data_IF_375401462737
#
_entry.id   IF_375401462737
#
_cell.length_a   1.000
_cell.length_b   1.000
_cell.length_c   1.000
_cell.angle_alpha   90.00
_cell.angle_beta   90.00
_cell.angle_gamma   90.00
#
_symmetry.space_group_name_H-M   'P 1'
#
loop_
_entity.id
_entity.type
_entity.pdbx_description
1 polymer ?
#
# COMPACT_ATOMS: atom_id res chain seq x y z
N UNK A 1 -30.85 -12.60 21.61
CA UNK A 1 -29.49 -12.12 21.15
C UNK A 1 -28.54 -12.25 22.01
N UNK A 2 -27.02 -12.87 21.08
CA UNK A 2 -26.03 -12.30 21.58
C UNK A 2 -25.86 -11.34 22.51
N UNK A 3 -25.00 -11.11 23.33
CA UNK A 3 -24.62 -9.17 23.75
C UNK A 3 -23.39 -8.83 22.87
N UNK A 4 -23.68 -7.83 21.91
CA UNK A 4 -22.15 -7.63 20.71
C UNK A 4 -21.14 -7.65 22.15
N UNK A 5 -19.83 -8.12 21.71
CA UNK A 5 -19.05 -7.56 22.16
C UNK A 5 -18.38 -6.19 22.27
N UNK A 6 -17.51 -5.69 23.09
CA UNK A 6 -16.75 -4.43 22.71
C UNK A 6 -16.08 -4.96 22.11
N UNK A 7 -15.71 -3.66 20.92
CA UNK A 7 -14.95 -3.27 19.39
C UNK A 7 -13.55 -2.49 20.14
N UNK A 8 -12.21 -3.22 20.03
CA UNK A 8 -10.83 -2.57 19.99
C UNK A 8 -10.36 -2.64 18.74
N UNK A 9 -10.23 -0.97 18.60
CA UNK A 9 -9.71 -0.73 17.39
C UNK A 9 -8.22 -0.47 17.64
N UNK A 10 -7.55 -0.82 16.72
CA UNK A 10 -6.30 -0.55 16.71
C UNK A 10 -5.60 0.10 15.45
N UNK A 11 -4.92 1.77 15.92
CA UNK A 11 -4.36 2.34 15.16
C UNK A 11 -2.80 1.75 15.23
N UNK A 12 -1.72 1.71 14.16
CA UNK A 12 -0.22 0.90 14.05
C UNK A 12 -0.02 1.14 12.41
N UNK A 13 1.21 0.78 12.55
CA UNK A 13 1.50 0.52 11.13
C UNK A 13 1.53 -0.84 11.15
N UNK A 14 1.88 -1.05 9.46
CA UNK A 14 1.59 -2.55 9.47
C UNK A 14 2.66 -3.06 8.76
N UNK A 15 3.09 -4.25 8.48
CA UNK A 15 4.32 -4.59 8.02
C UNK A 15 5.52 -4.42 8.80
N UNK A 16 6.38 -4.83 8.09
CA UNK A 16 7.86 -4.02 8.13
C UNK A 16 8.34 -2.96 8.09
N UNK A 17 8.77 -2.50 8.94
CA UNK A 17 9.02 -0.52 8.60
C UNK A 17 10.27 -0.09 9.28
N UNK A 18 11.36 0.35 8.24
CA UNK A 18 12.47 1.07 8.66
C UNK A 18 12.13 2.18 9.79
N UNK A 19 12.63 1.98 11.00
CA UNK A 19 13.45 2.87 12.05
C UNK A 19 14.05 3.72 11.79
N UNK A 20 14.31 4.47 11.11
CA UNK A 20 15.15 5.87 10.65
C UNK A 20 16.02 6.02 11.97
N UNK A 21 15.71 6.22 12.94
CA UNK A 21 16.60 6.12 14.42
C UNK A 21 17.52 4.87 14.83
N UNK A 22 16.99 4.11 14.39
CA UNK A 22 17.66 2.84 14.76
C UNK A 22 18.42 2.18 13.92
N UNK A 23 18.04 2.54 12.39
CA UNK A 23 18.74 1.48 11.64
C UNK A 23 18.61 0.02 11.36
N UNK A 24 17.21 -0.55 11.96
CA UNK A 24 16.96 -1.57 11.72
C UNK A 24 15.00 -1.69 11.14
N UNK A 25 14.55 -2.99 10.51
CA UNK A 25 13.32 -2.98 10.32
C UNK A 25 13.00 -3.35 11.92
N UNK A 26 11.47 -2.93 11.75
CA UNK A 26 10.21 -3.38 13.18
C UNK A 26 9.33 -4.10 12.28
N UNK A 27 8.84 -5.50 12.52
CA UNK A 27 7.66 -6.38 12.26
C UNK A 27 6.68 -5.81 12.62
N UNK A 28 5.32 -5.24 12.23
CA UNK A 28 4.75 -4.64 13.13
C UNK A 28 3.39 -6.02 13.13
N UNK A 29 3.66 -6.40 11.92
CA UNK A 29 2.67 -7.29 11.95
C UNK A 29 2.78 -8.36 13.25
N UNK A 30 4.24 -9.16 13.37
CA UNK A 30 4.62 -9.77 14.59
C UNK A 30 4.39 -9.24 15.78
N UNK A 31 4.32 -7.75 16.18
CA UNK A 31 3.88 -7.07 17.32
C UNK A 31 2.53 -7.14 17.75
N UNK A 32 1.81 -7.70 16.39
CA UNK A 32 -0.01 -7.41 16.10
C UNK A 32 -0.07 -8.63 16.84
N UNK A 33 0.33 -9.62 15.99
CA UNK A 33 -0.64 -11.28 16.05
C UNK A 33 0.07 -12.03 17.28
N UNK A 34 1.42 -11.84 17.57
CA UNK A 34 1.73 -12.99 19.49
C UNK A 34 1.99 -11.46 20.37
N UNK A 35 1.38 -10.07 20.00
CA UNK A 35 1.70 -9.00 21.13
C UNK A 35 0.30 -8.89 21.64
N UNK A 36 -0.62 -8.23 20.67
CA UNK A 36 -1.62 -7.45 20.99
C UNK A 36 -2.83 -8.18 20.71
N UNK A 37 -3.24 -9.11 20.16
CA UNK A 37 -3.90 -9.77 19.70
C UNK A 37 -4.25 -11.20 20.60
N UNK A 38 -2.83 -11.79 21.21
CA UNK A 38 -3.29 -12.51 22.21
C UNK A 38 -3.98 -11.75 23.53
N UNK A 39 -3.23 -10.44 23.63
CA UNK A 39 -3.66 -9.81 25.01
C UNK A 39 -5.19 -9.14 24.96
N UNK A 40 -5.80 -8.94 24.00
CA UNK A 40 -7.24 -8.87 23.75
C UNK A 40 -8.10 -9.85 24.05
N UNK A 41 -7.92 -10.91 23.26
CA UNK A 41 -8.30 -12.30 22.96
C UNK A 41 -7.98 -12.95 24.49
N UNK A 42 -7.74 -12.47 25.53
CA UNK A 42 -8.33 -12.89 27.47
C UNK A 42 -9.56 -12.33 27.47
N UNK A 43 -10.33 -11.68 26.75
CA UNK A 43 -11.68 -10.99 26.93
C UNK A 43 -12.40 -10.95 26.18
N UNK A 44 -13.52 -10.86 26.33
CA UNK A 44 -14.89 -11.02 25.70
C UNK A 44 -15.03 -10.14 24.40
N UNK A 45 -13.91 -9.34 23.69
CA UNK A 45 -13.41 -8.31 23.14
C UNK A 45 -12.97 -8.60 21.13
N UNK A 46 -13.80 -7.94 20.36
CA UNK A 46 -13.95 -7.80 19.16
C UNK A 46 -12.52 -7.13 18.52
N UNK A 47 -11.61 -7.07 17.90
CA UNK A 47 -10.59 -6.68 17.62
C UNK A 47 -10.41 -6.21 16.18
N UNK A 48 -10.16 -5.13 15.68
CA UNK A 48 -10.10 -4.92 14.23
C UNK A 48 -8.97 -3.94 13.91
N UNK A 49 -7.43 -3.83 13.20
CA UNK A 49 -6.82 -3.33 13.11
C UNK A 49 -6.83 -2.32 11.73
N UNK A 50 -6.05 -1.21 11.70
CA UNK A 50 -6.50 0.10 11.04
C UNK A 50 -5.56 -0.26 9.35
N UNK A 51 -4.76 -1.25 9.09
CA UNK A 51 -4.29 -2.26 7.90
C UNK A 51 -5.25 -3.16 7.32
N UNK A 52 -6.41 -3.71 7.82
CA UNK A 52 -7.33 -4.87 6.72
C UNK A 52 -8.24 -4.03 6.58
N UNK A 53 -8.45 -2.48 6.14
CA UNK A 53 -8.94 -1.19 5.28
C UNK A 53 -7.75 -1.18 4.14
N UNK A 54 -7.31 -1.85 3.73
CA UNK A 54 -6.91 -2.20 2.71
C UNK A 54 -7.90 -1.06 0.99
N UNK A 55 -8.69 -0.60 1.27
CA UNK A 55 -9.59 0.01 0.10
C UNK A 55 -9.00 1.69 -0.35
N UNK A 56 -8.87 1.64 -1.46
CA UNK A 56 -8.30 2.54 -1.84
C UNK A 56 -10.15 3.46 -1.96
N UNK A 57 -10.32 4.70 -1.96
CA UNK A 57 -11.13 5.32 -1.80
C UNK A 57 -10.99 6.80 -0.69
N UNK A 58 -12.25 6.85 -0.39
CA UNK A 58 -12.56 8.37 0.72
C UNK A 58 -12.04 6.99 2.09
N UNK A 59 -10.75 6.80 2.12
CA UNK A 59 -10.06 5.58 2.96
C UNK A 59 -10.35 6.22 4.62
N UNK A 60 -11.03 7.27 4.94
CA UNK A 60 -11.10 8.00 6.19
C UNK A 60 -12.56 8.13 6.66
N UNK A 61 -13.41 7.62 5.72
CA UNK A 61 -14.58 7.41 6.62
C UNK A 61 -14.69 5.96 7.64
N UNK A 62 -14.47 5.20 6.98
CA UNK A 62 -14.56 3.81 7.61
C UNK A 62 -13.58 3.91 9.36
N UNK A 63 -12.06 4.57 8.45
CA UNK A 63 -11.20 4.66 10.00
C UNK A 63 -11.80 5.78 10.77
N UNK A 64 -12.51 7.23 10.32
CA UNK A 64 -13.12 7.80 11.44
C UNK A 64 -13.96 7.05 12.16
N UNK A 65 -14.97 6.28 11.65
CA UNK A 65 -16.53 5.75 12.40
C UNK A 65 -15.47 4.36 13.29
N UNK A 66 -14.68 3.78 13.11
CA UNK A 66 -13.97 2.90 13.99
C UNK A 66 -13.47 4.02 15.23
N UNK A 67 -12.66 4.86 15.18
CA UNK A 67 -11.55 6.04 15.57
C UNK A 67 -12.82 6.33 16.86
N UNK A 68 -13.89 6.62 16.56
CA UNK A 68 -15.14 7.55 17.08
C UNK A 68 -15.50 6.44 17.90
N UNK A 69 -16.02 5.36 17.31
CA UNK A 69 -16.92 4.54 17.92
C UNK A 69 -16.54 2.96 18.63
N UNK A 70 -15.15 2.46 18.37
CA UNK A 70 -14.65 1.82 19.28
C UNK A 70 -14.83 2.18 20.44
N UNK A 71 -15.05 0.94 21.63
CA UNK A 71 -15.20 1.44 22.57
C UNK A 71 -13.18 1.18 23.17
N UNK A 72 -12.60 0.86 22.66
CA UNK A 72 -11.57 1.14 22.84
C UNK A 72 -10.53 1.29 22.06
N UNK A 73 -9.33 1.79 22.05
CA UNK A 73 -8.28 1.83 20.87
C UNK A 73 -7.14 1.83 21.39
N UNK A 74 -6.25 1.22 20.64
CA UNK A 74 -4.90 0.42 20.80
C UNK A 74 -4.22 1.30 19.95
N UNK A 75 -3.19 2.32 20.38
CA UNK A 75 -2.20 2.62 19.95
C UNK A 75 -0.92 2.80 19.75
N UNK A 76 -0.21 2.65 18.39
CA UNK A 76 1.46 1.89 18.86
C UNK A 76 2.02 3.08 18.16
N UNK A 77 2.50 3.84 18.73
CA UNK A 77 3.54 4.92 18.44
C UNK A 77 5.05 5.34 18.83
N UNK A 78 5.14 4.09 18.12
CA UNK A 78 7.00 3.38 18.08
C UNK A 78 7.78 4.13 17.21
N UNK A 79 6.97 4.49 15.90
CA UNK A 79 8.06 4.42 14.79
C UNK A 79 7.64 6.25 14.36
N UNK A 80 6.81 6.87 15.52
CA UNK A 80 6.48 8.43 15.09
C UNK A 80 5.95 8.44 13.76
N UNK A 81 4.83 7.58 13.40
CA UNK A 81 4.00 7.74 12.20
C UNK A 81 3.13 9.01 12.01
N UNK A 82 3.25 9.55 11.21
CA UNK A 82 2.74 10.71 11.27
C UNK A 82 0.99 10.49 11.17
N UNK A 83 0.55 9.38 10.34
CA UNK A 83 -1.11 8.84 10.35
C UNK A 83 -1.39 8.28 11.64
N UNK A 84 -0.76 7.38 12.25
CA UNK A 84 -0.95 7.35 13.58
C UNK A 84 -1.25 7.80 14.77
N UNK A 85 -0.02 9.46 15.02
CA UNK A 85 -0.66 10.77 15.45
C UNK A 85 -1.69 11.24 14.90
N UNK A 86 -2.21 11.56 13.68
CA UNK A 86 -2.98 11.85 13.28
C UNK A 86 -4.57 10.97 13.85
N UNK A 87 -4.43 9.67 14.02
CA UNK A 87 -5.48 9.09 14.42
C UNK A 87 -5.54 9.39 16.02
N UNK A 88 -4.64 9.11 16.45
CA UNK A 88 -4.52 9.22 17.95
C UNK A 88 -5.44 10.84 18.48
N UNK A 89 -4.50 11.63 17.65
CA UNK A 89 -5.06 13.38 18.17
C UNK A 89 -6.49 13.23 17.99
N UNK A 90 -7.33 12.44 16.61
CA UNK A 90 -8.69 12.35 16.28
C UNK A 90 -9.09 11.77 17.91
N UNK A 91 -8.86 10.84 18.30
CA UNK A 91 -9.15 10.28 19.11
C UNK A 91 -9.22 10.22 20.59
N UNK A 92 -8.10 11.04 20.84
CA UNK A 92 -7.97 12.10 22.04
C UNK A 92 -9.13 13.24 22.12
N UNK A 93 -9.58 13.86 20.66
CA UNK A 93 -10.41 14.77 20.84
C UNK A 93 -12.07 14.39 20.91
N UNK A 94 -12.04 13.41 20.52
CA UNK A 94 -13.71 12.61 20.65
C UNK A 94 -13.63 11.82 21.89
N UNK A 95 -12.41 11.21 22.21
CA UNK A 95 -13.26 10.33 23.60
C UNK A 95 -12.28 10.57 24.83
N UNK A 96 -12.88 10.79 25.75
CA UNK A 96 -12.32 11.41 26.88
C UNK A 96 -11.31 10.16 27.73
N UNK A 97 -11.56 9.13 27.35
CA UNK A 97 -11.01 7.78 27.96
C UNK A 97 -10.96 6.72 26.69
N UNK A 98 -10.18 5.47 27.45
CA UNK A 98 -10.25 4.27 26.58
C UNK A 98 -9.45 3.80 25.36
N UNK A 99 -8.51 4.94 25.41
CA UNK A 99 -7.10 5.07 24.44
C UNK A 99 -6.21 4.06 25.04
N UNK A 100 -5.43 3.25 24.87
CA UNK A 100 -4.05 2.54 25.28
C UNK A 100 -2.86 2.76 24.42
N UNK A 101 -2.42 3.83 24.90
CA UNK A 101 -0.89 3.89 23.63
C UNK A 101 0.00 2.67 24.09
N UNK A 102 0.60 2.12 22.98
CA UNK A 102 1.61 1.12 23.30
C UNK A 102 3.04 1.45 22.30
N UNK A 103 4.01 1.45 23.19
CA UNK A 103 5.32 1.50 22.29
C UNK A 103 6.78 0.61 22.58
N UNK A 104 7.24 0.85 22.17
CA UNK A 104 8.92 0.08 22.62
C UNK A 104 9.31 0.87 23.68
N UNK A 105 10.19 0.39 24.37
CA UNK A 105 11.18 0.70 25.88
C UNK A 105 11.83 1.46 24.81
N UNK A 106 12.54 1.57 24.36
CA UNK A 106 13.73 2.11 23.40
C UNK A 106 13.31 3.65 23.00
N UNK A 107 14.06 4.48 23.22
CA UNK A 107 13.92 5.62 22.79
C UNK A 107 12.79 6.68 22.94
N UNK A 108 12.95 8.13 23.08
CA UNK A 108 11.89 8.61 23.60
C UNK A 108 10.70 8.86 22.62
N UNK A 109 9.81 8.82 23.04
CA UNK A 109 8.63 9.71 23.09
C UNK A 109 8.47 11.03 22.86
N UNK A 110 7.60 11.65 21.34
CA UNK A 110 7.38 12.55 21.15
C UNK A 110 7.00 13.61 22.45
N UNK A 111 7.16 14.75 22.84
CA UNK A 111 7.55 15.37 23.77
C UNK A 111 5.80 15.73 24.33
N UNK A 112 4.59 15.69 22.91
CA UNK A 112 3.24 16.31 23.40
C UNK A 112 2.50 15.12 24.26
N UNK A 113 3.12 13.68 23.57
CA UNK A 113 2.81 12.38 24.09
C UNK A 113 3.43 11.65 25.47
N UNK A 114 4.79 12.16 25.47
CA UNK A 114 5.55 11.79 26.52
C UNK A 114 4.81 11.88 28.04
N UNK A 115 4.20 12.56 28.48
CA UNK A 115 3.12 12.60 29.79
C UNK A 115 2.26 11.73 30.19
N UNK A 116 1.59 11.11 28.48
CA UNK A 116 0.42 9.94 28.64
C UNK A 116 1.56 8.91 28.91
N UNK A 117 0.45 8.25 29.85
CA UNK A 117 0.71 6.67 30.41
C UNK A 117 0.98 5.53 29.18
N UNK A 118 2.00 5.01 29.04
CA UNK A 118 1.82 4.21 28.07
C UNK A 118 2.32 2.39 28.42
N UNK A 119 1.98 1.69 27.72
CA UNK A 119 2.27 -0.05 27.63
C UNK A 119 3.55 0.05 27.02
N UNK A 120 4.91 -0.43 27.43
CA UNK A 120 5.94 -0.55 26.76
C UNK A 120 6.11 -2.14 26.69
N UNK A 121 6.94 -2.30 24.91
CA UNK A 121 7.32 -3.50 25.42
C UNK A 121 8.82 -3.17 24.38
N UNK A 122 9.58 -4.76 24.54
CA UNK A 122 10.91 -4.46 24.10
C UNK A 122 11.43 -5.61 22.72
N UNK A 123 11.96 -4.81 22.06
CA UNK A 123 12.45 -5.66 20.89
C UNK A 123 13.65 -5.82 20.70
N UNK A 124 14.21 -7.03 20.50
CA UNK A 124 15.40 -7.58 19.88
C UNK A 124 16.07 -6.83 18.49
N UNK A 125 16.40 -6.08 18.10
CA UNK A 125 17.22 -5.50 16.91
C UNK A 125 15.48 -5.47 15.99
N UNK A 126 14.55 -4.82 16.26
CA UNK A 126 13.40 -4.46 15.62
C UNK A 126 12.19 -6.00 15.30
N UNK A 127 12.76 -6.82 16.34
CA UNK A 127 11.81 -8.31 16.54
C UNK A 127 11.21 -8.38 18.15
N UNK A 128 10.00 -8.16 18.25
CA UNK A 128 9.15 -8.98 19.20
C UNK A 128 9.48 -10.32 18.88
N UNK A 129 10.15 -10.64 20.41
CA UNK A 129 10.79 -12.36 20.56
C UNK A 129 9.50 -12.83 21.62
N UNK A 130 9.16 -14.25 21.58
CA UNK A 130 8.69 -14.59 22.15
C UNK A 130 8.67 -14.39 23.46
N UNK A 131 10.04 -14.12 24.10
CA UNK A 131 10.21 -13.92 25.52
C UNK A 131 9.78 -12.69 26.00
N UNK A 132 9.88 -11.45 25.25
CA UNK A 132 9.47 -10.07 25.09
C UNK A 132 7.98 -10.49 25.03
N UNK A 133 7.30 -10.70 24.07
CA UNK A 133 6.04 -10.40 24.19
C UNK A 133 4.98 -11.37 25.24
N UNK A 134 5.45 -12.01 25.84
CA UNK A 134 4.46 -12.58 27.22
C UNK A 134 4.36 -11.71 28.01
N UNK A 135 5.94 -10.95 28.02
CA UNK A 135 5.60 -10.09 29.50
C UNK A 135 4.59 -8.78 28.72
N UNK A 136 4.92 -8.26 27.64
CA UNK A 136 3.78 -7.19 26.45
C UNK A 136 2.56 -7.76 26.76
N UNK A 137 2.29 -8.61 26.73
CA UNK A 137 1.15 -9.83 26.29
C UNK A 137 0.28 -9.27 27.96
N UNK A 138 0.96 -9.45 29.18
CA UNK A 138 0.40 -9.37 30.44
C UNK A 138 0.15 -7.93 30.91
N UNK A 139 1.04 -7.20 30.17
CA UNK A 139 1.01 -5.39 30.50
C UNK A 139 -0.22 -4.66 30.32
N UNK A 140 -0.02 -5.19 28.56
CA UNK A 140 -1.66 -4.54 27.86
C UNK A 140 -2.59 -5.39 28.22
N UNK A 141 -2.95 -6.42 28.81
CA UNK A 141 -4.16 -7.43 29.04
C UNK A 141 -4.70 -6.33 30.75
N UNK A 142 -3.62 -6.45 31.51
CA UNK A 142 -3.62 -5.61 32.26
C UNK A 142 -4.04 -3.89 32.55
N UNK A 143 -3.57 -3.24 31.01
CA UNK A 143 -4.31 -2.25 31.01
C UNK A 143 -5.70 -2.42 30.56
N UNK A 144 -5.55 -3.14 29.77
CA UNK A 144 -7.26 -3.41 28.79
C UNK A 144 -8.51 -4.00 30.34
N UNK A 145 -8.00 -4.44 31.05
CA UNK A 145 -8.80 -4.95 32.18
C UNK A 145 -9.50 -3.59 33.38
N UNK A 146 -8.37 -2.86 33.26
CA UNK A 146 -8.48 -1.55 33.89
C UNK A 146 -9.38 -0.49 33.12
N UNK A 147 -9.26 -0.54 32.04
CA UNK A 147 -9.76 0.18 31.13
C UNK A 147 -11.32 -0.07 30.76
N UNK A 148 -11.30 -1.84 30.88
CA UNK A 148 -12.72 -2.31 30.55
C UNK A 148 -13.93 -2.18 32.32
N UNK A 149 -13.17 -2.26 33.23
CA UNK A 149 -13.65 -1.86 34.66
C UNK A 149 -14.04 -0.51 35.03
N UNK A 150 -13.71 0.68 34.05
CA UNK A 150 -14.08 2.07 34.33
C UNK A 150 -14.18 2.61 32.72
N UNK A 151 -14.77 2.43 32.38
CA UNK A 151 -14.58 2.56 31.09
C UNK A 151 -15.62 3.78 30.43
N UNK A 152 -16.47 4.54 31.61
CA UNK A 152 -17.24 5.73 31.54
C UNK A 152 -16.40 7.02 32.24
N UNK A 153 -15.61 6.25 32.96
CA UNK A 153 -14.93 7.92 34.48
C UNK A 153 -13.36 7.81 34.11
N UNK A 154 -12.99 6.60 32.91
CA UNK A 154 -11.45 7.21 32.82
C UNK A 154 -11.08 7.71 31.69
N UNK A 155 -10.38 9.43 32.27
CA UNK A 155 -9.74 10.01 31.05
C UNK A 155 -8.29 10.36 31.28
N UNK A 156 -8.09 9.35 30.06
CA UNK A 156 -6.67 9.25 29.24
C UNK A 156 -6.04 10.03 28.74
N UNK A 157 -7.48 10.78 27.52
CA UNK A 157 -6.80 11.86 26.83
C UNK A 157 -6.32 13.10 27.39
N UNK A 158 -5.48 13.88 27.12
CA UNK A 158 -4.50 15.20 27.37
C UNK A 158 -6.29 16.36 27.69
N UNK A 159 -6.59 16.07 26.65
CA UNK A 159 -7.39 17.12 25.74
C UNK A 159 -8.60 17.43 27.35
N UNK A 160 -9.46 16.17 27.31
CA UNK A 160 -10.34 16.13 28.84
C UNK A 160 -9.57 16.82 30.40
N UNK A 161 -8.12 15.72 30.67
CA UNK A 161 -7.37 16.16 31.90
C UNK A 161 -6.93 17.37 31.57
N UNK A 162 -6.77 18.94 30.50
CA UNK A 162 -6.05 19.43 31.17
C UNK A 162 -7.47 20.77 30.67
N UNK A 163 -8.03 20.75 30.11
CA UNK A 163 -8.92 21.62 29.66
C UNK A 163 -10.60 21.47 30.02
N UNK A 164 -10.86 22.02 31.46
CA UNK A 164 -11.62 21.41 32.17
C UNK A 164 -13.24 22.41 31.18
N UNK A 165 -14.10 21.40 31.16
CA UNK A 165 -15.31 20.96 30.44
C UNK A 165 -15.32 20.99 29.15
N UNK A 166 -13.95 20.40 28.68
CA UNK A 166 -13.87 20.31 27.01
C UNK A 166 -15.33 19.74 26.38
N UNK A 167 -15.64 20.11 25.47
CA UNK A 167 -16.91 19.17 25.29
C UNK A 167 -16.62 18.26 24.38
N UNK A 168 -17.26 16.34 25.13
CA UNK A 168 -17.19 15.45 23.88
C UNK A 168 -18.04 15.47 23.36
N UNK A 169 -17.63 14.61 22.46
CA UNK A 169 -18.81 13.91 21.85
C UNK A 169 -20.22 12.82 22.42
N UNK A 170 -21.14 13.41 21.98
CA UNK A 170 -22.30 12.51 22.48
C UNK A 170 -22.62 11.26 21.16
N UNK A 171 -21.97 10.19 21.26
CA UNK A 171 -22.56 9.16 19.66
C UNK A 171 -23.89 8.62 20.51
N UNK A 172 -24.59 8.46 20.00
CA UNK A 172 -25.88 7.73 19.79
C UNK A 172 -25.87 6.02 19.80
N UNK A 173 -26.32 5.27 20.28
CA UNK A 173 -26.33 4.24 20.87
C UNK A 173 -26.33 3.58 20.03
N UNK A 174 -27.63 3.78 18.49
CA UNK A 174 -27.96 3.41 17.73
C UNK A 174 -26.48 3.09 16.64
N UNK A 175 -26.52 4.23 16.41
CA UNK A 175 -25.21 4.20 15.55
C UNK A 175 -23.44 3.54 15.99
N UNK A 176 -23.45 2.89 16.91
CA UNK A 176 -22.38 2.00 17.22
C UNK A 176 -22.94 0.54 16.90
N UNK A 177 -23.92 0.09 17.18
CA UNK A 177 -24.67 -1.14 16.72
C UNK A 177 -24.38 -1.27 15.46
N UNK A 178 -25.08 -0.88 14.63
CA UNK A 178 -25.18 -0.52 13.11
C UNK A 178 -23.93 -0.42 12.96
N UNK A 179 -23.19 0.11 13.51
CA UNK A 179 -21.39 0.24 13.33
C UNK A 179 -20.86 -0.81 12.95
N UNK A 180 -20.94 -2.12 13.89
CA UNK A 180 -20.32 -3.20 14.74
C UNK A 180 -20.47 -4.50 13.40
N UNK A 181 -22.19 -4.42 13.21
CA UNK A 181 -22.67 -5.15 12.22
C UNK A 181 -22.12 -5.08 10.73
N UNK A 182 -22.04 -3.72 10.34
CA UNK A 182 -21.38 -3.14 8.93
C UNK A 182 -19.72 -3.80 9.28
N UNK A 183 -19.21 -3.42 10.42
CA UNK A 183 -17.56 -3.93 10.63
C UNK A 183 -17.11 -5.00 10.55
N UNK A 184 -18.18 -6.35 10.94
CA UNK A 184 -18.40 -7.73 11.21
C UNK A 184 -18.49 -7.83 9.45
N UNK A 185 -19.53 -8.15 8.85
CA UNK A 185 -20.22 -8.20 7.47
C UNK A 185 -19.10 -7.37 6.12
N UNK A 186 -18.23 -6.25 6.86
CA UNK A 186 -16.92 -6.36 5.60
C UNK A 186 -15.47 -7.15 5.58
N UNK A 187 -15.63 -7.26 7.14
CA UNK A 187 -14.48 -8.37 7.44
C UNK A 187 -14.34 -9.62 6.86
N UNK A 188 -15.87 -10.01 7.14
CA UNK A 188 -15.88 -11.37 6.48
C UNK A 188 -16.27 -11.63 4.94
N UNK A 189 -16.43 -10.34 4.62
CA UNK A 189 -15.99 -10.31 2.56
C UNK A 189 -14.94 -9.96 2.55
N UNK A 190 -13.83 -9.71 3.46
CA UNK A 190 -12.38 -9.03 2.59
C UNK A 190 -11.82 -10.73 3.06
N UNK A 191 -12.08 -11.68 4.21
CA UNK A 191 -11.35 -12.98 4.44
C UNK A 191 -11.93 -13.61 3.26
N UNK A 192 -13.18 -14.12 2.81
CA UNK A 192 -13.91 -14.19 1.44
C UNK A 192 -12.84 -14.49 0.63
N UNK A 193 -13.20 -13.02 0.47
CA UNK A 193 -11.79 -12.47 -1.53
C UNK A 193 -10.94 -12.88 -0.96
N UNK A 194 -10.03 -13.04 0.04
CA UNK A 194 -8.66 -13.50 0.06
C UNK A 194 -8.80 -15.12 -0.31
N UNK A 195 -9.77 -16.10 0.05
CA UNK A 195 -9.43 -17.11 0.27
C UNK A 195 -10.33 -17.43 -1.54
N UNK A 196 -10.86 -16.68 -2.07
CA UNK A 196 -11.25 -16.75 -3.28
C UNK A 196 -10.41 -16.73 -4.33
N UNK A 197 -9.64 -16.06 -4.03
CA UNK A 197 -8.00 -15.72 -4.66
C UNK A 197 -6.86 -16.55 -4.40
N UNK A 198 -6.87 -17.21 -3.56
CA UNK A 198 -5.95 -18.23 -3.11
C UNK A 198 -6.49 -19.65 -4.29
N UNK A 199 -8.00 -19.18 -4.74
CA UNK A 199 -7.98 -20.72 -5.95
C UNK A 199 -7.40 -20.77 -6.96
N UNK A 200 -6.65 -19.46 -7.54
CA UNK A 200 -6.02 -18.82 -8.75
C UNK A 200 -7.33 -19.25 -10.18
N UNK A 201 -6.97 -18.82 -11.02
CA UNK A 201 -7.42 -19.19 -12.53
C UNK A 201 -9.23 -17.94 -12.95
N UNK A 202 -9.47 -18.92 -13.43
CA UNK A 202 -11.04 -18.91 -13.41
C UNK A 202 -11.92 -18.96 -12.42
N UNK A 203 -11.22 -20.20 -11.67
CA UNK A 203 -12.11 -20.35 -10.35
C UNK A 203 -12.16 -19.15 -9.18
N UNK A 204 -11.21 -18.25 -8.83
CA UNK A 204 -10.95 -17.42 -8.41
C UNK A 204 -12.19 -16.39 -8.73
N UNK A 205 -12.15 -15.91 -10.44
CA UNK A 205 -12.90 -15.36 -10.46
C UNK A 205 -14.54 -15.37 -10.57
N UNK A 206 -14.91 -16.77 -10.65
CA UNK A 206 -16.11 -17.02 -10.76
C UNK A 206 -16.56 -17.06 -9.04
N UNK A 207 -15.70 -17.21 -7.51
CA UNK A 207 -15.86 -16.86 -6.68
C UNK A 207 -16.27 -15.78 -5.55
N UNK A 208 -15.02 -14.83 -6.91
CA UNK A 208 -15.24 -13.31 -6.52
C UNK A 208 -16.35 -12.54 -6.96
N UNK A 209 -17.10 -13.10 -8.20
CA UNK A 209 -18.17 -13.17 -8.87
C UNK A 209 -19.42 -13.48 -7.89
N UNK A 210 -19.80 -14.64 -7.43
CA UNK A 210 -20.58 -14.73 -6.12
C UNK A 210 -20.94 -14.15 -5.06
N UNK A 211 -19.23 -13.94 -4.29
CA UNK A 211 -19.39 -12.43 -3.40
C UNK A 211 -19.82 -10.86 -3.80
N UNK A 212 -18.92 -10.71 -5.27
CA UNK A 212 -19.63 -9.71 -5.66
C UNK A 212 -21.47 -9.87 -5.45
N UNK A 213 -22.16 -11.02 -6.18
CA UNK A 213 -23.73 -10.73 -6.66
C UNK A 213 -24.09 -10.46 -5.07
N UNK A 214 -23.83 -11.25 -4.11
CA UNK A 214 -23.97 -10.97 -2.75
C UNK A 214 -24.31 -9.74 -2.31
N UNK A 215 -23.01 -8.88 -2.25
CA UNK A 215 -22.90 -7.41 -1.81
C UNK A 215 -23.83 -6.81 -2.52
N UNK A 216 -23.86 -7.02 -4.18
CA UNK A 216 -24.85 -6.31 -4.71
C UNK A 216 -25.87 -6.12 -3.71
N UNK A 217 -26.73 -7.65 -3.44
CA UNK A 217 -27.85 -7.22 -2.84
C UNK A 217 -28.15 -7.40 -1.63
N UNK A 218 -27.25 -6.94 -0.76
CA UNK A 218 -27.29 -6.92 0.76
C UNK A 218 -27.03 -5.40 0.89
N UNK A 219 -25.96 -4.93 -0.29
CA UNK A 219 -25.34 -3.59 -0.01
C UNK A 219 -24.72 -2.92 -1.01
N UNK A 220 -25.94 -2.44 -1.97
CA UNK A 220 -25.84 -1.85 -3.29
C UNK A 220 -25.20 -0.72 -3.52
N UNK A 221 -24.98 0.08 -2.16
CA UNK A 221 -24.01 1.50 -2.64
C UNK A 221 -22.77 1.22 -1.92
N UNK A 222 -22.29 0.14 -1.47
CA UNK A 222 -20.75 0.45 -0.81
C UNK A 222 -19.58 0.54 -1.37
N UNK A 223 -19.40 1.41 -1.46
CA UNK A 223 -18.25 2.04 -2.31
C UNK A 223 -17.13 1.21 -1.67
N UNK A 224 -16.65 1.01 -0.89
CA UNK A 224 -15.52 0.27 0.18
C UNK A 224 -15.53 -1.09 0.00
N UNK A 225 -16.47 -1.74 -0.14
CA UNK A 225 -16.83 -3.27 -0.27
C UNK A 225 -16.10 -3.74 -2.61
N UNK A 226 -16.73 -2.52 -3.43
CA UNK A 226 -16.84 -2.66 -4.64
C UNK A 226 -15.51 -2.11 -4.69
N UNK A 227 -14.98 -1.35 -4.25
CA UNK A 227 -13.08 -1.32 -4.11
C UNK A 227 -12.21 -2.73 -3.66
N UNK A 228 -12.76 -3.30 -2.69
CA UNK A 228 -12.21 -4.65 -2.64
C UNK A 228 -12.42 -5.40 -3.37
N UNK A 229 -13.81 -5.78 -4.20
CA UNK A 229 -13.43 -6.68 -5.21
C UNK A 229 -13.03 -6.49 -6.26
N UNK A 230 -13.01 -5.07 -6.53
CA UNK A 230 -11.73 -4.64 -7.76
C UNK A 230 -10.56 -4.69 -7.55
N UNK A 231 -10.16 -4.51 -6.30
CA UNK A 231 -8.48 -5.36 -6.08
C UNK A 231 -7.91 -6.77 -5.84
N UNK A 232 -9.57 -7.50 -5.57
CA UNK A 232 -9.13 -8.79 -5.55
C UNK A 232 -9.30 -9.25 -7.37
N UNK A 233 -10.06 -8.78 -8.10
CA UNK A 233 -10.07 -9.04 -9.46
C UNK A 233 -8.66 -8.81 -9.94
N UNK A 234 -8.41 -7.65 -9.68
CA UNK A 234 -6.72 -7.00 -10.01
C UNK A 234 -5.49 -8.52 -9.95
N UNK A 235 -6.00 -8.45 -8.59
CA UNK A 235 -4.92 -9.75 -8.47
C UNK A 235 -4.81 -10.89 -9.07
N UNK A 236 -5.17 -10.95 -10.23
CA UNK A 236 -5.43 -12.47 -10.91
C UNK A 236 -4.99 -12.34 -12.25
N UNK A 237 -4.92 -11.08 -12.73
CA UNK A 237 -4.41 -10.40 -13.96
C UNK A 237 -4.79 -11.03 -14.91
N UNK A 238 -6.17 -12.02 -15.31
CA UNK A 238 -6.60 -12.36 -16.13
C UNK A 238 -7.72 -11.41 -17.03
N UNK A 239 -7.61 -11.74 -18.47
CA UNK A 239 -8.86 -11.14 -19.11
C UNK A 239 -10.28 -10.56 -18.57
N UNK A 240 -11.01 -11.97 -18.08
CA UNK A 240 -12.16 -11.86 -17.40
C UNK A 240 -12.16 -10.97 -15.76
N UNK A 241 -11.05 -11.21 -15.45
CA UNK A 241 -10.61 -10.35 -14.00
C UNK A 241 -10.39 -8.81 -14.46
N UNK A 242 -10.13 -8.23 -15.53
CA UNK A 242 -10.23 -6.94 -15.73
C UNK A 242 -11.56 -6.68 -16.26
N UNK A 243 -12.07 -7.67 -17.37
CA UNK A 243 -13.69 -7.37 -17.45
C UNK A 243 -14.53 -7.16 -16.29
N UNK A 244 -14.25 -7.79 -15.40
CA UNK A 244 -14.91 -7.50 -14.33
C UNK A 244 -14.52 -6.32 -13.59
N UNK A 245 -13.73 -5.71 -13.32
CA UNK A 245 -13.44 -4.59 -12.84
C UNK A 245 -14.36 -3.61 -13.94
N UNK A 246 -14.42 -3.71 -14.70
CA UNK A 246 -14.53 -2.00 -16.07
C UNK A 246 -16.28 -2.73 -15.21
N UNK A 247 -16.50 -3.87 -15.66
CA UNK A 247 -18.41 -3.77 -15.54
C UNK A 247 -18.90 -3.22 -14.05
N UNK A 248 -18.11 -3.64 -13.26
CA UNK A 248 -18.07 -3.06 -11.43
C UNK A 248 -18.20 -1.69 -11.66
N UNK A 249 -17.27 -1.12 -11.85
CA UNK A 249 -16.89 0.29 -11.77
C UNK A 249 -18.21 1.10 -12.63
N UNK A 250 -18.31 0.56 -14.00
CA UNK A 250 -19.57 0.80 -14.77
C UNK A 250 -20.85 0.82 -14.55
N UNK A 251 -21.13 -0.27 -13.38
CA UNK A 251 -22.51 -0.50 -12.85
C UNK A 251 -22.99 0.64 -11.67
N UNK A 252 -21.23 1.13 -11.20
CA UNK A 252 -21.54 2.38 -9.80
C UNK A 252 -22.32 3.17 -10.21
N UNK A 253 -23.07 4.01 -9.04
CA UNK A 253 -23.85 5.28 -9.18
C UNK A 253 -22.83 6.44 -9.34
N UNK A 254 -23.00 7.72 -10.22
CA UNK A 254 -22.04 8.57 -10.59
C UNK A 254 -21.30 9.31 -9.36
N UNK A 255 -21.97 9.42 -8.53
CA UNK A 255 -21.19 10.06 -6.94
C UNK A 255 -20.33 9.40 -6.55
N UNK A 256 -20.17 7.89 -6.30
CA UNK A 256 -19.68 7.08 -6.06
C UNK A 256 -18.10 6.54 -6.94
N UNK A 257 -18.34 6.45 -8.23
CA UNK A 257 -17.52 7.21 -9.45
C UNK A 257 -16.94 7.65 -9.68
N UNK A 258 -17.36 8.80 -9.33
CA UNK A 258 -16.64 10.61 -9.23
C UNK A 258 -15.82 10.86 -8.00
N UNK A 259 -16.29 10.11 -6.76
CA UNK A 259 -15.84 10.53 -5.73
C UNK A 259 -14.64 10.03 -5.27
N UNK A 260 -14.47 8.87 -5.57
CA UNK A 260 -12.85 8.13 -5.77
C UNK A 260 -11.73 8.32 -6.73
N UNK A 261 -11.37 8.81 -6.77
CA UNK A 261 -9.71 9.01 -7.03
C UNK A 261 -9.02 7.30 -7.60
N UNK A 262 -9.12 6.62 -6.40
CA UNK A 262 -8.46 5.13 -6.50
C UNK A 262 -9.44 4.35 -7.55
N UNK A 263 -10.82 4.31 -7.13
CA UNK A 263 -11.38 3.39 -7.86
C UNK A 263 -10.93 4.22 -9.62
N UNK A 264 -11.25 5.17 -9.96
CA UNK A 264 -10.88 5.67 -11.52
C UNK A 264 -9.59 5.30 -12.14
N UNK A 265 -8.55 5.06 -10.83
CA UNK A 265 -7.37 4.79 -11.32
C UNK A 265 -7.70 3.54 -11.64
N UNK A 266 -7.83 2.48 -10.43
CA UNK A 266 -8.20 1.41 -11.17
C UNK A 266 -8.97 0.63 -12.38
N UNK A 267 -9.97 1.51 -12.39
CA UNK A 267 -10.85 1.56 -13.83
C UNK A 267 -9.49 1.57 -14.95
N UNK A 268 -9.08 3.01 -15.05
CA UNK A 268 -8.41 3.09 -16.02
C UNK A 268 -6.72 2.00 -16.19
N UNK A 269 -6.00 1.40 -15.22
CA UNK A 269 -5.71 0.35 -15.74
C UNK A 269 -5.97 -0.69 -16.24
N UNK A 270 -7.33 -1.21 -15.71
CA UNK A 270 -8.44 -2.35 -16.30
C UNK A 270 -8.29 -1.90 -17.47
N UNK A 271 -8.98 -1.05 -17.85
CA UNK A 271 -8.74 -0.52 -19.75
C UNK A 271 -8.07 -0.86 -20.27
N UNK A 272 -6.65 -0.23 -19.64
CA UNK A 272 -5.10 -0.43 -20.44
C UNK A 272 -4.36 -1.94 -20.60
N UNK A 273 -5.32 -2.85 -19.42
CA UNK A 273 -4.67 -4.04 -19.76
C UNK A 273 -5.75 -5.41 -20.72
N UNK A 274 -6.63 -4.63 -20.62
CA UNK A 274 -8.08 -5.00 -21.71
C UNK A 274 -7.77 -4.47 -22.88
N UNK A 275 -7.08 -3.51 -23.85
CA UNK A 275 -6.51 -3.37 -24.70
C UNK A 275 -5.93 -4.58 -25.63
N UNK A 276 -5.01 -4.94 -24.65
CA UNK A 276 -3.99 -6.05 -25.09
C UNK A 276 -4.66 -7.46 -25.36
N UNK A 277 -5.81 -7.28 -25.16
CA UNK A 277 -6.97 -8.42 -25.51
C UNK A 277 -7.70 -8.35 -26.84
N UNK A 278 -8.36 -6.56 -26.24
CA UNK A 278 -9.64 -6.71 -27.25
C UNK A 278 -9.12 -5.14 -28.38
N UNK A 279 -7.75 -4.77 -28.35
CA UNK A 279 -7.71 -3.22 -29.38
C UNK A 279 -8.54 -2.83 -30.00
N UNK A 280 -10.03 -2.61 -29.10
CA UNK A 280 -10.66 -1.23 -29.13
C UNK A 280 -9.97 0.08 -28.94
N UNK A 281 -11.10 0.66 -27.97
CA UNK A 281 -10.90 2.01 -27.56
C UNK A 281 -10.44 2.31 -26.11
N UNK A 282 -10.24 1.16 -25.37
CA UNK A 282 -9.91 1.05 -23.96
C UNK A 282 -8.90 1.88 -23.69
N UNK A 283 -7.92 1.91 -24.27
CA UNK A 283 -6.74 3.37 -23.97
C UNK A 283 -7.06 4.70 -24.05
N UNK A 284 -8.04 4.63 -25.11
CA UNK A 284 -8.62 6.38 -25.46
C UNK A 284 -9.66 6.58 -23.73
N UNK A 285 -9.93 5.35 -23.56
CA UNK A 285 -11.22 5.60 -22.23
C UNK A 285 -10.31 6.06 -20.95
N UNK A 286 -9.62 4.83 -21.11
CA UNK A 286 -8.25 4.83 -19.76
C UNK A 286 -7.63 6.25 -19.57
N UNK A 287 -6.88 6.79 -21.01
CA UNK A 287 -6.20 8.55 -20.65
C UNK A 287 -7.57 9.39 -20.51
N UNK A 288 -9.01 9.36 -20.70
CA UNK A 288 -9.76 10.18 -20.55
C UNK A 288 -10.29 10.26 -18.86
N UNK A 289 -10.33 9.25 -18.50
CA UNK A 289 -10.51 9.12 -17.02
C UNK A 289 -8.95 9.50 -16.21
N UNK A 290 -8.00 9.16 -16.20
CA UNK A 290 -7.08 9.31 -15.68
C UNK A 290 -6.29 11.03 -15.86
N UNK A 291 -6.42 11.45 -17.21
CA UNK A 291 -6.41 12.62 -17.06
C UNK A 291 -7.23 13.98 -16.46
N UNK A 292 -8.57 13.14 -16.18
CA UNK A 292 -10.01 13.95 -15.43
C UNK A 292 -9.25 13.46 -14.23
N UNK A 293 -8.66 12.70 -13.39
CA UNK A 293 -7.85 12.82 -12.37
C UNK A 293 -6.66 14.01 -12.34
N UNK A 294 -5.92 14.52 -13.43
CA UNK A 294 -5.12 14.90 -13.33
C UNK A 294 -5.74 16.54 -12.92
N UNK A 295 -6.94 16.71 -13.90
CA UNK A 295 -7.53 18.15 -14.35
C UNK A 295 -8.69 18.31 -12.88
N UNK A 296 -8.50 17.49 -12.00
CA UNK A 296 -9.50 17.73 -10.96
C UNK A 296 -8.99 17.93 -9.88
N UNK A 297 -7.63 17.29 -9.46
CA UNK A 297 -7.07 16.58 -8.52
C UNK A 297 -5.64 17.52 -8.36
N UNK A 298 -4.90 17.82 -9.62
CA UNK A 298 -3.75 17.61 -9.74
C UNK A 298 -2.79 16.21 -9.88
N UNK A 299 -1.20 16.56 -10.17
CA UNK A 299 -0.59 15.39 -10.35
C UNK A 299 -0.21 14.26 -9.01
N UNK A 300 -0.14 13.57 -9.16
CA UNK A 300 0.06 12.76 -7.96
C UNK A 300 1.31 10.99 -8.67
N UNK A 301 2.20 10.61 -7.76
CA UNK A 301 2.87 9.72 -8.72
C UNK A 301 1.92 8.85 -9.28
N UNK A 302 1.23 7.83 -8.48
CA UNK A 302 0.08 6.86 -9.29
C UNK A 302 -0.67 7.22 -10.09
N UNK A 303 -1.67 8.50 -10.45
CA UNK A 303 -1.89 8.44 -11.66
C UNK A 303 -1.09 9.12 -12.87
N UNK A 304 -0.20 9.61 -12.40
CA UNK A 304 1.11 10.13 -13.66
C UNK A 304 1.64 8.59 -14.33
N UNK A 305 2.32 8.09 -13.32
CA UNK A 305 2.33 6.69 -13.83
C UNK A 305 1.93 5.71 -14.27
N UNK A 306 0.53 5.45 -13.87
CA UNK A 306 -0.56 4.94 -15.21
C UNK A 306 -1.04 5.58 -16.35
N UNK A 307 -0.92 6.72 -16.70
CA UNK A 307 -0.74 7.59 -17.95
C UNK A 307 0.41 7.15 -18.41
N UNK A 308 1.94 7.41 -17.70
CA UNK A 308 2.89 7.03 -18.36
C UNK A 308 3.34 5.96 -18.82
N UNK A 309 2.56 4.65 -18.17
CA UNK A 309 2.21 3.49 -18.45
C UNK A 309 1.84 2.96 -19.74
N UNK A 310 0.85 3.58 -20.11
CA UNK A 310 -0.23 3.54 -21.60
C UNK A 310 0.75 3.96 -22.26
N UNK A 311 1.61 5.07 -22.47
CA UNK A 311 2.48 5.91 -23.42
C UNK A 311 3.58 4.77 -23.70
N UNK A 312 4.33 3.93 -22.61
CA UNK A 312 5.25 3.29 -22.43
C UNK A 312 4.70 1.57 -23.41
N UNK A 313 3.60 1.51 -23.13
CA UNK A 313 3.27 -0.02 -23.77
C UNK A 313 2.65 0.60 -25.27
N UNK A 314 1.96 1.69 -25.04
CA UNK A 314 2.62 2.54 -26.83
C UNK A 314 3.77 2.41 -27.60
N UNK A 315 4.82 3.11 -26.63
CA UNK A 315 5.95 3.22 -27.39
C UNK A 315 6.67 1.82 -27.48
N UNK A 316 6.36 0.82 -26.91
CA UNK A 316 6.59 -0.92 -27.38
C UNK A 316 6.18 -1.57 -28.32
N UNK A 317 4.63 -1.14 -28.56
CA UNK A 317 4.09 -1.62 -29.95
C UNK A 317 4.44 -1.18 -30.96
N UNK A 318 4.38 0.96 -31.10
CA UNK A 318 5.03 1.13 -31.87
C UNK A 318 6.30 0.94 -32.67
N UNK A 319 7.63 0.79 -31.74
CA UNK A 319 9.05 0.26 -32.12
C UNK A 319 8.39 -1.45 -32.40
N UNK A 320 7.52 -2.19 -31.91
CA UNK A 320 7.99 -3.39 -32.20
C UNK A 320 7.11 -3.56 -34.10
N UNK A 321 6.15 -2.82 -34.04
CA UNK A 321 5.46 -2.44 -35.71
C UNK A 321 6.52 -1.61 -36.71
N UNK A 322 7.56 -1.10 -36.24
CA UNK A 322 8.46 -0.40 -37.26
C UNK A 322 8.08 1.19 -37.11
N UNK A 323 7.50 1.56 -36.68
CA UNK A 323 6.87 2.85 -36.81
C UNK A 323 7.33 3.98 -35.89
N UNK A 324 8.79 4.15 -36.25
CA UNK A 324 9.82 4.90 -35.48
C UNK A 324 9.57 6.69 -35.18
N UNK A 325 8.65 7.08 -36.21
CA UNK A 325 7.91 8.69 -35.55
C UNK A 325 7.42 8.19 -34.65
N UNK A 326 5.92 7.66 -34.56
CA UNK A 326 5.17 7.23 -33.71
C UNK A 326 5.89 6.66 -32.20
N UNK A 327 6.84 6.34 -32.26
CA UNK A 327 7.21 5.03 -31.24
C UNK A 327 8.43 6.64 -30.29
N UNK A 328 9.00 7.91 -31.16
CA UNK A 328 9.51 8.51 -30.67
C UNK A 328 8.28 9.63 -29.68
N UNK A 329 7.57 9.67 -30.54
CA UNK A 329 6.38 10.13 -29.88
C UNK A 329 6.01 9.75 -28.18
N UNK A 330 5.57 8.19 -28.67
CA UNK A 330 5.08 7.84 -27.40
C UNK A 330 6.41 7.46 -26.59
N UNK A 331 7.40 7.52 -26.51
CA UNK A 331 8.36 7.59 -25.64
C UNK A 331 8.47 9.26 -25.06
N UNK A 332 8.20 10.02 -25.70
CA UNK A 332 8.41 11.60 -24.89
C UNK A 332 7.54 11.86 -24.37
N UNK A 333 6.37 11.11 -24.98
CA UNK A 333 4.92 11.23 -23.59
C UNK A 333 5.27 10.37 -22.17
N UNK A 334 5.86 9.19 -22.38
CA UNK A 334 6.02 8.49 -21.20
C UNK A 334 6.72 9.13 -20.26
N UNK A 335 8.30 9.40 -20.61
CA UNK A 335 9.14 10.38 -20.04
C UNK A 335 8.41 11.61 -19.00
N UNK A 336 7.33 12.31 -19.69
CA UNK A 336 7.07 13.45 -19.47
C UNK A 336 6.07 13.10 -18.40
N UNK A 337 5.16 12.25 -18.51
CA UNK A 337 4.53 11.77 -17.40
C UNK A 337 4.68 11.07 -15.81
N UNK A 338 6.00 10.17 -15.93
CA UNK A 338 6.64 9.63 -15.09
C UNK A 338 7.62 10.60 -14.60
N UNK A 339 8.12 11.42 -15.24
CA UNK A 339 9.12 12.62 -14.43
C UNK A 339 8.15 13.39 -13.82
N UNK A 340 6.89 13.78 -14.39
CA UNK A 340 5.66 14.89 -13.25
C UNK A 340 5.28 14.01 -12.18
N UNK A 341 4.81 12.64 -12.26
CA UNK A 341 4.67 11.56 -10.88
C UNK A 341 5.87 11.83 -10.13
N UNK A 342 7.10 11.82 -10.03
CA UNK A 342 8.42 11.60 -10.00
C UNK A 342 8.21 13.31 -8.96
N UNK A 343 8.32 14.42 -9.98
CA UNK A 343 7.94 15.43 -9.24
C UNK A 343 7.13 15.68 -8.03
N UNK A 344 6.05 15.51 -8.48
CA UNK A 344 4.58 15.60 -7.52
C UNK A 344 5.21 15.16 -6.24
N UNK A 345 5.68 13.80 -5.96
CA UNK A 345 6.25 13.30 -4.97
C UNK A 345 7.75 12.87 -5.23
N UNK A 346 8.46 12.92 -4.51
CA UNK A 346 9.84 12.64 -4.89
C UNK A 346 10.59 11.83 -4.09
N UNK A 347 9.55 11.39 -3.00
CA UNK A 347 10.01 10.17 -2.02
C UNK A 347 9.18 9.10 -2.73
N UNK A 348 8.47 9.14 -3.54
CA UNK A 348 8.22 8.01 -4.36
C UNK A 348 8.97 7.46 -5.58
N UNK A 349 10.08 6.59 -5.72
CA UNK A 349 10.88 6.16 -6.77
C UNK A 349 10.04 5.95 -7.67
N UNK A 350 9.11 4.91 -7.80
CA UNK A 350 8.53 4.26 -9.02
C UNK A 350 8.10 5.01 -10.33
N UNK A 351 7.92 6.43 -10.49
CA UNK A 351 7.72 7.33 -11.68
C UNK A 351 9.13 7.57 -11.62
N UNK A 352 10.20 7.70 -11.09
CA UNK A 352 11.78 7.81 -11.30
C UNK A 352 12.36 7.24 -11.99
N UNK A 353 12.38 6.07 -11.34
CA UNK A 353 13.12 4.60 -11.73
C UNK A 353 12.79 4.41 -13.37
N UNK A 354 11.18 4.60 -13.42
CA UNK A 354 10.86 4.29 -14.90
C UNK A 354 10.81 5.69 -16.15
N UNK A 355 10.94 6.80 -15.37
CA UNK A 355 11.72 7.80 -16.11
C UNK A 355 13.25 7.68 -16.49
N UNK A 356 13.68 7.44 -15.68
CA UNK A 356 15.60 6.80 -15.67
C UNK A 356 15.66 5.79 -16.80
N UNK A 357 14.74 4.88 -16.83
CA UNK A 357 14.89 4.09 -17.79
C UNK A 357 14.73 4.47 -18.95
N UNK A 358 13.71 5.00 -19.17
CA UNK A 358 12.70 5.78 -20.72
C UNK A 358 13.83 6.76 -21.25
N UNK A 359 14.74 7.54 -20.62
CA UNK A 359 15.53 8.84 -20.64
C UNK A 359 16.62 8.08 -21.03
N UNK A 360 17.04 6.76 -21.04
CA UNK A 360 18.17 6.15 -21.31
C UNK A 360 17.97 5.56 -22.28
N UNK A 361 16.71 4.63 -22.23
CA UNK A 361 16.11 4.38 -24.28
C UNK A 361 15.95 5.55 -24.87
N UNK A 362 15.64 6.38 -24.59
CA UNK A 362 15.98 7.60 -25.90
C UNK A 362 17.01 7.90 -26.21
N UNK A 363 17.92 8.30 -25.02
CA UNK A 363 19.80 8.33 -25.53
C UNK A 363 20.04 9.47 -26.35
N UNK A 364 19.07 10.62 -25.95
CA UNK A 364 19.86 12.31 -26.68
C UNK A 364 20.64 12.67 -26.14
N UNK A 365 21.66 13.82 -26.30
CA UNK A 365 22.26 14.84 -25.45
C UNK A 365 21.78 15.23 -24.48
N UNK A 366 20.40 15.35 -24.60
CA UNK A 366 19.29 16.36 -23.39
C UNK A 366 18.80 14.94 -22.11
N UNK A 367 18.09 14.09 -22.80
CA UNK A 367 18.33 12.90 -21.85
C UNK A 367 19.07 12.42 -20.76
N UNK A 368 20.16 12.47 -21.37
CA UNK A 368 21.74 12.29 -20.79
C UNK A 368 21.63 12.94 -19.29
N UNK A 369 21.33 14.34 -20.06
CA UNK A 369 21.99 15.58 -19.06
C UNK A 369 20.63 14.60 -18.11
N UNK A 370 19.52 14.92 -18.28
CA UNK A 370 18.70 14.60 -17.56
C UNK A 370 19.07 13.56 -16.51
N UNK A 371 18.98 12.54 -17.18
CA UNK A 371 19.62 11.47 -16.81
C UNK A 371 20.77 11.09 -15.45
N UNK A 372 21.57 11.84 -15.81
CA UNK A 372 22.54 12.44 -14.70
C UNK A 372 21.85 13.02 -13.44
N UNK A 373 20.70 14.09 -13.89
CA UNK A 373 19.91 14.38 -12.41
C UNK A 373 18.92 13.69 -11.53
N UNK A 374 18.03 13.02 -12.74
CA UNK A 374 17.35 12.07 -11.98
C UNK A 374 17.91 10.52 -11.03
N UNK A 375 18.66 10.13 -11.51
CA UNK A 375 19.86 8.99 -11.01
C UNK A 375 19.74 9.19 -9.41
N UNK A 376 20.39 10.12 -9.37
CA UNK A 376 20.86 10.42 -7.47
C UNK A 376 19.66 10.55 -7.05
N UNK A 377 18.63 11.39 -7.44
CA UNK A 377 17.33 11.63 -6.68
C UNK A 377 16.55 10.31 -6.75
N UNK A 378 16.54 9.90 -7.60
CA UNK A 378 15.62 8.78 -7.33
C UNK A 378 16.71 7.49 -6.40
N UNK A 379 17.81 6.88 -6.53
CA UNK A 379 18.77 6.63 -5.68
C UNK A 379 18.51 6.56 -4.38
N UNK A 380 18.57 7.87 -3.92
CA UNK A 380 18.01 8.83 -2.50
C UNK A 380 16.71 8.19 -2.12
N UNK A 381 15.75 8.66 -3.01
CA UNK A 381 14.31 8.17 -2.87
C UNK A 381 14.47 6.35 -2.19
N UNK A 382 14.87 5.57 -3.00
CA UNK A 382 14.45 4.44 -2.85
C UNK A 382 15.53 3.28 -1.73
N UNK A 383 16.71 4.40 -1.45
CA UNK A 383 17.51 4.16 -0.20
C UNK A 383 17.09 4.59 1.29
N UNK A 384 16.36 5.71 1.30
CA UNK A 384 15.70 5.94 2.47
C UNK A 384 14.43 4.99 3.03
N UNK A 385 14.05 4.56 1.93
CA UNK A 385 13.15 2.91 2.14
C UNK A 385 13.61 1.72 2.62
N UNK A 386 14.88 1.77 2.92
CA UNK A 386 15.62 0.34 3.32
C UNK A 386 16.71 0.32 1.76
N UNK A 387 16.22 0.65 0.75
CA UNK A 387 17.19 0.24 -0.43
C UNK A 387 17.75 -1.49 -0.67
N UNK A 388 19.10 -1.28 -0.34
CA UNK A 388 19.83 -2.86 -0.59
C UNK A 388 19.56 -3.46 0.87
N UNK A 389 19.02 -2.64 2.05
CA UNK A 389 18.31 -3.75 3.23
C UNK A 389 16.84 -4.37 3.22
N UNK A 390 16.11 -3.63 2.45
CA UNK A 390 14.96 -4.05 2.11
C UNK A 390 14.12 -5.78 2.23
N UNK A 391 13.34 -5.47 2.68
CA UNK A 391 12.65 -7.27 2.41
C UNK A 391 11.57 -7.01 1.40
N UNK A 392 11.31 -6.05 0.74
CA UNK A 392 10.38 -5.30 -0.38
C UNK A 392 11.37 -5.80 -1.43
N UNK A 393 10.98 -7.01 -2.87
CA UNK A 393 11.56 -7.03 -3.96
C UNK A 393 11.62 -5.71 -4.88
N UNK A 394 10.62 -4.78 -5.04
CA UNK A 394 10.60 -3.67 -5.54
C UNK A 394 11.99 -2.68 -5.48
N UNK A 395 11.52 -2.83 -4.24
CA UNK A 395 13.27 -1.73 -3.54
C UNK A 395 14.40 -2.28 -4.17
N UNK A 396 14.82 -3.38 -3.82
CA UNK A 396 15.77 -4.25 -4.47
C UNK A 396 16.35 -3.69 -5.98
N UNK A 397 15.12 -4.04 -6.32
CA UNK A 397 15.00 -4.30 -7.82
C UNK A 397 14.96 -2.20 -8.57
N UNK A 398 14.92 -1.83 -7.95
CA UNK A 398 15.10 -0.61 -8.16
C UNK A 398 16.52 0.13 -7.83
N UNK A 399 17.15 -0.62 -6.72
CA UNK A 399 18.44 0.02 -6.75
C UNK A 399 19.49 -0.92 -7.67
N UNK A 400 18.82 -2.56 -8.03
CA UNK A 400 19.33 -3.04 -9.47
C UNK A 400 19.79 -2.46 -10.89
N UNK A 401 18.24 -1.42 -11.00
CA UNK A 401 18.15 -1.33 -12.32
C UNK A 401 18.55 0.18 -12.73
N UNK A 402 18.86 0.83 -11.27
CA UNK A 402 20.12 2.50 -11.12
C UNK A 402 21.21 1.75 -11.26
N UNK A 403 21.39 0.86 -10.81
CA UNK A 403 23.05 0.52 -10.11
C UNK A 403 23.22 0.04 -11.88
N UNK A 404 22.93 -0.71 -12.70
CA UNK A 404 22.92 -1.20 -14.35
C UNK A 404 22.78 0.25 -14.60
N UNK A 405 21.59 1.08 -14.92
CA UNK A 405 22.06 2.41 -15.46
C UNK A 405 23.34 3.42 -15.48
N UNK A 406 23.70 2.97 -13.72
CA UNK A 406 24.90 3.87 -13.61
C UNK A 406 26.28 3.66 -13.97
N UNK A 407 26.44 1.94 -14.54
CA UNK A 407 27.43 1.17 -15.16
C UNK A 407 28.21 0.91 -13.45
N UNK A 408 27.58 0.61 -12.30
CA UNK A 408 28.25 0.30 -11.10
C UNK A 408 27.80 -1.48 -10.76
N UNK A 409 28.53 -2.22 -11.69
CA UNK A 409 28.62 -3.20 -12.11
C UNK A 409 28.36 -3.94 -10.70
N UNK A 410 29.59 -4.10 -9.56
CA UNK A 410 29.60 -4.40 -8.46
C UNK A 410 28.19 -4.27 -7.78
N UNK A 411 27.85 -3.46 -7.76
CA UNK A 411 26.12 -2.95 -6.88
C UNK A 411 25.66 -3.73 -8.03
N UNK A 412 25.23 -3.76 -8.59
CA UNK A 412 24.23 -4.25 -9.36
C UNK A 412 24.17 -5.95 -9.05
N UNK A 413 25.76 -6.50 -9.14
CA UNK A 413 25.57 -7.99 -8.53
C UNK A 413 24.89 -8.13 -7.26
N UNK A 414 25.34 -7.43 -6.65
CA UNK A 414 25.21 -7.10 -5.27
C UNK A 414 23.30 -7.03 -4.67
N UNK A 415 23.22 -5.83 -5.72
CA UNK A 415 21.16 -6.21 -5.64
C UNK A 415 20.78 -7.35 -6.22
N UNK A 416 21.20 -7.42 -7.77
CA UNK A 416 20.27 -8.91 -8.25
C UNK A 416 20.35 -10.21 -7.18
N UNK A 417 21.72 -10.40 -6.48
CA UNK A 417 22.06 -11.70 -5.37
C UNK A 417 21.05 -11.35 -4.43
N UNK A 418 20.65 -10.27 -3.88
CA UNK A 418 19.28 -9.62 -2.77
C UNK A 418 18.35 -9.88 -3.17
N UNK A 419 18.13 -9.35 -4.45
CA UNK A 419 16.60 -9.81 -5.07
C UNK A 419 16.25 -10.98 -5.01
N UNK A 420 17.09 -11.88 -5.56
CA UNK A 420 16.89 -13.28 -5.76
C UNK A 420 16.71 -14.14 -4.46
N UNK A 421 17.52 -13.41 -3.20
CA UNK A 421 17.37 -14.26 -1.87
C UNK A 421 16.39 -13.51 -1.20
N UNK A 422 14.94 -12.72 -2.06
CA UNK A 422 13.67 -12.34 -0.95
C UNK A 422 12.83 -13.44 -1.56
N UNK A 423 13.10 -14.44 -2.32
CA UNK A 423 12.41 -15.35 -3.30
C UNK A 423 11.22 -14.74 -3.87
N UNK A 424 11.54 -13.85 -4.99
CA UNK A 424 10.29 -13.43 -5.82
C UNK A 424 9.25 -13.94 -6.74
N UNK A 425 8.34 -13.95 -6.30
CA UNK A 425 7.60 -14.52 -7.85
C UNK A 425 7.98 -14.42 -8.97
N UNK A 426 7.57 -15.00 -10.27
CA UNK A 426 7.87 -15.16 -11.79
C UNK A 426 7.44 -13.38 -12.02
N UNK A 427 6.24 -13.11 -12.32
CA UNK A 427 5.86 -11.67 -12.19
C UNK A 427 7.10 -10.68 -12.14
N UNK A 428 7.72 -11.12 -11.03
CA UNK A 428 8.27 -9.76 -10.21
C UNK A 428 9.53 -9.81 -11.34
N UNK A 429 10.08 -10.80 -10.90
CA UNK A 429 11.44 -11.28 -12.19
C UNK A 429 11.32 -10.43 -13.53
N UNK A 430 9.97 -11.09 -14.13
CA UNK A 430 9.93 -10.82 -15.44
C UNK A 430 9.43 -8.95 -15.76
N UNK A 431 8.74 -8.52 -14.49
CA UNK A 431 9.11 -6.95 -14.82
C UNK A 431 10.22 -6.52 -14.53
N UNK A 432 11.13 -6.60 -14.06
CA UNK A 432 12.99 -6.08 -13.92
C UNK A 432 13.51 -6.53 -15.21
N UNK A 433 13.43 -7.84 -15.20
CA UNK A 433 13.90 -8.48 -16.86
C UNK A 433 13.40 -7.37 -17.98
N UNK A 434 12.16 -7.13 -18.11
CA UNK A 434 11.65 -6.75 -19.06
C UNK A 434 12.18 -5.53 -19.34
N UNK A 435 12.53 -4.32 -18.21
CA UNK A 435 12.94 -2.88 -17.92
C UNK A 435 14.15 -2.81 -18.69
N UNK A 436 15.32 -4.01 -17.91
CA UNK A 436 16.62 -4.55 -18.70
C UNK A 436 16.52 -4.57 -19.74
N UNK A 437 15.61 -4.87 -20.71
CA UNK A 437 16.15 -5.49 -21.98
C UNK A 437 15.55 -4.24 -22.81
N UNK A 438 14.63 -3.10 -22.28
CA UNK A 438 14.67 -1.68 -22.72
C UNK A 438 15.93 -1.02 -23.22
N UNK A 439 16.19 -1.19 -22.10
CA UNK A 439 18.06 -0.68 -22.75
C UNK A 439 19.12 -1.45 -22.50
N UNK A 440 19.31 -2.77 -22.86
CA UNK A 440 20.28 -3.82 -23.03
C UNK A 440 21.46 -3.32 -24.34
N UNK A 441 20.47 -2.65 -25.27
CA UNK A 441 21.00 -2.92 -26.28
C UNK A 441 21.85 -1.10 -27.07
N UNK A 442 21.57 -0.72 -25.66
CA UNK A 442 22.75 0.71 -25.34
C UNK A 442 24.26 0.17 -25.19
N UNK A 443 24.48 -1.06 -24.69
CA UNK A 443 25.79 -1.46 -23.94
C UNK A 443 26.32 -2.19 -25.00
N UNK A 444 27.92 -2.04 -25.06
CA UNK A 444 28.59 -2.73 -26.04
C UNK A 444 29.59 -3.57 -25.13
N UNK A 445 30.34 -4.57 -25.53
CA UNK A 445 31.23 -5.32 -25.23
C UNK A 445 31.07 -6.43 -23.90
N UNK A 446 31.97 -6.02 -22.95
CA UNK A 446 31.73 -6.32 -21.53
C UNK A 446 30.35 -6.07 -20.98
N UNK A 447 30.20 -4.73 -20.97
CA UNK A 447 28.90 -4.57 -20.31
C UNK A 447 27.28 -4.96 -20.63
N UNK A 448 27.69 -5.37 -22.24
CA UNK A 448 26.61 -5.69 -22.74
C UNK A 448 26.52 -7.42 -22.18
N UNK A 449 27.32 -8.21 -21.97
CA UNK A 449 27.53 -9.56 -21.35
C UNK A 449 26.85 -8.97 -20.06
N UNK A 450 27.27 -8.44 -19.30
CA UNK A 450 27.04 -8.42 -17.76
C UNK A 450 25.30 -7.88 -17.70
N UNK A 451 24.39 -7.21 -18.27
CA UNK A 451 23.62 -7.10 -18.24
C UNK A 451 22.64 -8.35 -18.94
N UNK A 452 22.79 -9.15 -19.59
CA UNK A 452 22.90 -10.38 -20.37
C UNK A 452 22.75 -11.18 -19.59
N UNK A 453 24.03 -11.61 -18.41
CA UNK A 453 23.72 -12.33 -17.19
C UNK A 453 22.80 -11.84 -16.51
N UNK A 454 22.53 -10.64 -15.98
CA UNK A 454 21.91 -10.02 -14.77
C UNK A 454 20.12 -10.64 -15.53
N UNK A 455 19.86 -10.25 -16.55
CA UNK A 455 18.51 -11.10 -17.50
C UNK A 455 18.58 -12.24 -17.10
N UNK A 456 19.54 -13.03 -17.57
CA UNK A 456 19.63 -14.81 -17.88
C UNK A 456 18.95 -14.75 -16.29
N UNK A 457 19.88 -14.49 -15.01
CA UNK A 457 19.48 -14.74 -13.84
C UNK A 457 18.18 -14.83 -13.23
N UNK A 458 17.65 -13.49 -13.55
CA UNK A 458 16.38 -13.07 -13.32
C UNK A 458 15.00 -14.20 -14.06
N UNK A 459 15.36 -14.67 -15.29
CA UNK A 459 14.67 -15.31 -16.02
C UNK A 459 14.68 -16.84 -15.24
N UNK A 460 15.48 -17.52 -14.86
CA UNK A 460 15.87 -18.53 -14.46
C UNK A 460 14.86 -18.96 -12.90
N UNK A 461 14.54 -17.82 -12.40
CA UNK A 461 13.53 -17.76 -11.19
C UNK A 461 11.87 -18.73 -12.04
N UNK A 462 11.62 -18.46 -13.17
CA UNK A 462 10.40 -18.70 -13.80
C UNK A 462 10.84 -20.53 -14.15
N UNK A 463 11.90 -20.85 -13.70
CA UNK A 463 12.27 -22.44 -14.69
C UNK A 463 12.01 -23.24 -13.69
N UNK A 464 12.31 -22.62 -12.32
CA UNK A 464 12.00 -23.51 -11.23
C UNK A 464 10.65 -23.34 -10.62
N UNK A 465 9.90 -22.76 -10.73
CA UNK A 465 8.77 -22.57 -10.30
C UNK A 465 7.53 -23.68 -11.07
#
# INVERSE_FOLDING_TARGET
>A
MEALQPLVFVAMPFGKKLDQTRSYEIDFNRIYEIGIRPAVARFPLDIIRADEERSGGVIHKPMFERLLLAEIAIVDATTHNANVFYELGVRHAARPGSTIIVTTSEGPLPFDIAMIRTVQYTLERGVLTDANAAAFVDALARRLESALSDLQNDQDSPLFQLIPQFPGIELPHDACEGFRDRAHYVDGIRDRLVAARALGGLAAVTKIREIEDEIGKKSPANAELAMDVMLAYRGLDLKESWENIVRLFEGLDKSTREGSITMREQYGLALNRLYKFNKGDERKRALKVLTSIIDSAGDSPETCALIGRIYKDQYTEAKAAGEGVKAAGFLEHAIEWYSRGFTADPRDYFPGVNAATLLAVQNTPESKVELQRLVPAVSFAAARLGGMKSSDYWQVATVLELAVLGGQWSDAQRALGRALTLNPDPMQCNTTSANLKLYQALYEGDDAARVGEIVAALEAVHALA
#
